data_IF_618257268513
#
_entry.id   IF_618257268513
#
_cell.length_a   1.000
_cell.length_b   1.000
_cell.length_c   1.000
_cell.angle_alpha   90.00
_cell.angle_beta   90.00
_cell.angle_gamma   90.00
#
_symmetry.space_group_name_H-M   'P 1'
#
loop_
_entity.id
_entity.type
_entity.pdbx_description
1 polymer ?
#
# COMPACT_ATOMS: atom_id res chain seq x y z
N UNK A 1 2.10 2.83 -56.08
CA UNK A 1 3.00 4.05 -54.81
C UNK A 1 1.93 3.69 -53.64
N UNK A 2 0.23 3.70 -53.63
CA UNK A 2 -0.54 3.10 -52.56
C UNK A 2 -0.38 1.66 -51.85
N UNK A 3 0.02 0.86 -52.58
CA UNK A 3 0.01 -0.32 -51.59
C UNK A 3 1.24 -1.01 -50.88
N UNK A 4 2.46 0.29 -50.84
CA UNK A 4 3.55 0.04 -49.91
C UNK A 4 3.24 0.25 -48.24
N UNK A 5 2.02 1.57 -48.48
CA UNK A 5 1.61 1.78 -47.51
C UNK A 5 0.52 0.91 -46.58
N UNK A 6 0.15 0.48 -47.04
CA UNK A 6 -0.74 -0.75 -46.09
C UNK A 6 -0.46 -1.54 -45.62
N UNK A 7 0.55 -2.55 -46.21
CA UNK A 7 1.65 -3.21 -45.97
C UNK A 7 2.40 -3.01 -44.21
N UNK A 8 2.72 -1.69 -44.55
CA UNK A 8 3.50 -1.16 -43.22
C UNK A 8 2.51 -1.14 -42.71
N UNK A 9 1.09 -0.26 -42.50
CA UNK A 9 0.45 -0.60 -41.37
C UNK A 9 0.08 -2.04 -40.99
N UNK A 10 -0.03 -2.66 -41.53
CA UNK A 10 -0.01 -3.88 -40.89
C UNK A 10 0.49 -5.08 -40.08
N UNK A 11 1.69 -4.35 -40.61
CA UNK A 11 2.74 -4.89 -40.06
C UNK A 11 3.28 -4.23 -38.50
N UNK A 12 2.90 -3.25 -38.30
CA UNK A 12 2.48 -2.37 -36.57
C UNK A 12 1.78 -2.68 -36.06
N UNK A 13 0.64 -3.08 -36.47
CA UNK A 13 -0.18 -3.67 -36.11
C UNK A 13 0.08 -5.43 -35.84
N UNK A 14 1.04 -5.97 -35.55
CA UNK A 14 1.28 -7.20 -35.19
C UNK A 14 2.40 -7.38 -34.02
N UNK A 15 3.02 -6.21 -33.30
CA UNK A 15 3.69 -6.12 -32.56
C UNK A 15 2.95 -6.17 -31.24
N UNK A 16 2.02 -7.17 -30.98
CA UNK A 16 1.56 -7.54 -29.15
C UNK A 16 2.71 -7.77 -28.69
N UNK A 17 3.65 -7.29 -28.52
CA UNK A 17 4.53 -7.88 -27.40
C UNK A 17 3.80 -8.04 -26.30
N UNK A 18 3.24 -9.73 -25.96
CA UNK A 18 2.98 -10.22 -25.12
C UNK A 18 4.56 -10.53 -24.72
N UNK A 19 4.74 -9.38 -23.50
CA UNK A 19 5.64 -9.89 -22.20
C UNK A 19 5.23 -11.36 -21.44
N UNK A 20 5.22 -12.37 -21.93
CA UNK A 20 5.06 -13.38 -21.05
C UNK A 20 5.72 -13.09 -20.11
N UNK A 21 5.68 -13.28 -18.68
CA UNK A 21 7.03 -13.05 -17.73
C UNK A 21 7.28 -14.40 -17.75
N UNK A 22 8.16 -14.70 -18.56
CA UNK A 22 8.87 -16.52 -18.26
C UNK A 22 9.61 -16.07 -17.01
N UNK A 23 9.38 -16.80 -15.66
CA UNK A 23 9.93 -16.68 -14.39
C UNK A 23 10.75 -17.35 -14.82
N UNK A 24 11.91 -16.90 -13.66
CA UNK A 24 13.46 -17.67 -13.91
C UNK A 24 13.35 -19.24 -13.69
N UNK A 25 14.24 -19.62 -14.66
CA UNK A 25 13.95 -21.24 -14.40
C UNK A 25 14.97 -21.34 -12.92
N UNK A 26 13.76 -22.87 -12.30
CA UNK A 26 14.25 -22.76 -10.61
C UNK A 26 13.40 -21.84 -9.34
N UNK A 27 13.08 -20.95 -10.08
CA UNK A 27 12.36 -19.85 -8.95
C UNK A 27 10.63 -20.70 -9.01
N UNK A 28 9.91 -20.23 -7.58
CA UNK A 28 8.87 -20.44 -7.44
C UNK A 28 8.42 -19.28 -8.35
N UNK A 29 7.48 -19.25 -8.83
CA UNK A 29 6.62 -18.69 -9.33
C UNK A 29 5.39 -18.29 -8.72
N UNK A 30 5.12 -18.67 -7.58
CA UNK A 30 3.39 -18.95 -6.94
C UNK A 30 3.66 -19.12 -5.75
N UNK A 31 3.27 -18.31 -4.49
CA UNK A 31 3.01 -18.52 -3.61
C UNK A 31 1.34 -18.54 -2.73
N UNK A 32 1.03 -19.74 -2.31
CA UNK A 32 -0.72 -19.67 -1.77
C UNK A 32 -1.13 -19.67 -3.82
N UNK A 33 -2.22 -18.38 -2.87
CA UNK A 33 -3.15 -18.21 -4.77
C UNK A 33 -2.42 -16.43 -5.50
N UNK A 34 -1.46 -16.58 -4.97
CA UNK A 34 -0.66 -15.32 -5.72
C UNK A 34 0.43 -15.89 -6.46
N UNK A 35 0.34 -15.27 -7.50
CA UNK A 35 1.39 -15.50 -8.83
C UNK A 35 2.49 -14.31 -8.84
N UNK A 36 3.75 -14.71 -8.62
CA UNK A 36 5.08 -13.89 -8.61
C UNK A 36 5.71 -13.71 -10.00
N UNK A 37 5.35 -12.48 -10.22
CA UNK A 37 6.04 -12.26 -11.84
C UNK A 37 7.58 -11.84 -11.65
N UNK A 38 8.55 -11.56 -12.37
CA UNK A 38 9.56 -11.23 -12.44
C UNK A 38 9.28 -9.64 -13.01
N UNK A 39 9.44 -8.79 -11.98
CA UNK A 39 11.06 -8.72 -11.40
C UNK A 39 11.06 -9.45 -9.60
N UNK A 40 9.81 -9.39 -9.18
CA UNK A 40 9.28 -10.33 -7.88
C UNK A 40 9.94 -11.71 -8.19
N UNK A 41 10.24 -12.41 -6.92
CA UNK A 41 10.92 -13.22 -7.07
C UNK A 41 11.02 -14.06 -5.53
N UNK A 42 10.80 -14.83 -5.15
CA UNK A 42 10.86 -15.87 -4.27
C UNK A 42 12.21 -16.72 -3.94
N UNK A 43 13.19 -16.34 -2.88
CA UNK A 43 14.22 -17.10 -2.84
C UNK A 43 15.75 -16.13 -3.62
N UNK A 44 17.02 -16.98 -3.19
CA UNK A 44 18.00 -16.15 -4.00
C UNK A 44 18.29 -16.47 -5.51
N UNK A 45 18.53 -15.45 -5.96
CA UNK A 45 18.79 -14.67 -7.74
C UNK A 45 17.59 -14.70 -8.21
N UNK A 46 16.44 -14.62 -7.45
CA UNK A 46 14.76 -15.06 -8.13
C UNK A 46 14.51 -13.63 -8.71
N UNK A 47 14.26 -12.40 -7.67
CA UNK A 47 14.08 -11.22 -8.17
C UNK A 47 15.30 -10.74 -8.84
N UNK A 48 14.69 -8.79 -9.09
CA UNK A 48 15.38 -8.49 -9.87
C UNK A 48 17.00 -7.83 -9.42
N UNK A 49 16.48 -7.68 -8.08
CA UNK A 49 17.65 -7.38 -7.04
C UNK A 49 16.62 -6.75 -5.78
N UNK A 50 17.50 -6.12 -4.44
CA UNK A 50 17.31 -6.11 -3.16
C UNK A 50 15.82 -5.13 -3.45
N UNK A 51 14.90 -5.54 -2.70
CA UNK A 51 13.67 -5.29 -2.22
C UNK A 51 12.88 -5.57 -3.26
N UNK A 52 12.77 -6.24 -3.89
CA UNK A 52 11.91 -7.35 -5.07
C UNK A 52 11.55 -8.85 -4.59
N UNK A 53 12.09 -9.19 -3.32
CA UNK A 53 11.79 -10.04 -2.46
C UNK A 53 10.49 -10.30 -2.02
N UNK A 54 10.07 -11.46 -2.23
CA UNK A 54 8.71 -12.01 -1.86
C UNK A 54 9.18 -13.27 -0.68
N UNK A 55 8.68 -13.25 0.61
CA UNK A 55 8.73 -14.28 1.36
C UNK A 55 7.17 -15.01 1.64
N UNK A 56 8.01 -16.65 1.31
CA UNK A 56 6.42 -16.81 1.35
C UNK A 56 6.67 -17.97 2.44
N UNK A 57 5.68 -18.03 3.22
CA UNK A 57 5.58 -18.66 4.80
C UNK A 57 4.50 -19.06 4.92
N UNK A 58 4.32 -20.05 5.44
CA UNK A 58 3.31 -21.22 6.20
C UNK A 58 2.79 -20.38 6.95
N UNK A 59 1.57 -20.76 7.37
CA UNK A 59 0.64 -20.07 8.85
C UNK A 59 0.63 -21.18 9.53
N UNK A 60 0.95 -21.35 11.18
CA UNK A 60 1.15 -22.13 11.71
C UNK A 60 -0.51 -22.67 11.75
N UNK A 61 -1.26 -22.49 11.56
CA UNK A 61 -2.79 -22.50 11.96
C UNK A 61 -3.87 -23.57 11.06
N UNK A 62 -3.09 -23.15 9.61
CA UNK A 62 -3.86 -23.57 8.22
C UNK A 62 -2.75 -24.45 7.24
N UNK A 63 -1.80 -24.24 7.38
CA UNK A 63 -1.06 -24.99 5.92
C UNK A 63 -0.86 -24.01 5.25
N UNK A 64 -1.51 -23.19 5.05
CA UNK A 64 -1.50 -21.75 3.96
C UNK A 64 -0.19 -21.19 3.92
N UNK A 65 0.36 -21.00 2.74
CA UNK A 65 1.31 -20.23 2.10
C UNK A 65 1.01 -19.14 2.00
N UNK A 66 1.53 -17.73 2.64
CA UNK A 66 1.18 -16.44 2.79
C UNK A 66 2.48 -15.53 2.12
N UNK A 67 2.37 -14.84 0.69
CA UNK A 67 3.17 -13.98 0.31
C UNK A 67 3.80 -12.99 1.23
N UNK A 68 4.25 -12.35 1.80
CA UNK A 68 4.62 -10.75 2.32
C UNK A 68 5.97 -10.28 1.74
N UNK A 69 5.88 -8.88 1.87
CA UNK A 69 7.38 -8.38 1.28
C UNK A 69 7.84 -8.39 1.98
N UNK A 70 9.37 -9.03 1.59
CA UNK A 70 10.41 -9.06 2.04
C UNK A 70 10.89 -8.03 2.77
N UNK A 71 10.86 -6.72 1.97
CA UNK A 71 11.52 -5.14 2.21
C UNK A 71 10.51 -4.66 3.51
N UNK A 72 9.61 -5.51 4.24
CA UNK A 72 8.50 -5.00 5.06
C UNK A 72 9.56 -5.44 6.46
N UNK A 73 10.19 -4.83 6.89
CA UNK A 73 11.29 -5.02 8.47
C UNK A 73 10.48 -5.13 9.67
N UNK A 74 9.51 -3.97 9.62
CA UNK A 74 8.93 -3.91 10.87
C UNK A 74 7.75 -4.82 11.06
N UNK A 75 6.67 -5.02 10.09
CA UNK A 75 5.32 -5.38 10.09
C UNK A 75 5.54 -6.10 8.86
N UNK A 76 4.59 -7.73 9.03
CA UNK A 76 4.84 -8.30 7.96
C UNK A 76 3.33 -7.75 6.96
N UNK A 77 3.82 -7.33 5.59
CA UNK A 77 2.77 -6.72 4.81
C UNK A 77 2.84 -7.97 3.35
N UNK A 78 1.51 -8.60 3.44
CA UNK A 78 0.70 -9.69 3.18
C UNK A 78 0.57 -8.94 1.63
N UNK A 79 1.20 -9.58 0.41
CA UNK A 79 0.85 -9.37 -0.92
C UNK A 79 -0.45 -10.24 -1.23
N UNK A 80 -1.24 -9.42 -1.50
CA UNK A 80 -2.68 -9.72 -2.23
C UNK A 80 -2.40 -9.89 -3.76
N UNK A 81 -1.57 -9.06 -4.49
CA UNK A 81 -1.08 -9.61 -6.46
C UNK A 81 -0.30 -8.44 -6.31
N UNK A 82 0.64 -9.14 -7.65
CA UNK A 82 1.45 -8.39 -7.91
C UNK A 82 1.40 -8.43 -9.47
N UNK A 83 1.53 -7.30 -10.24
CA UNK A 83 1.26 -6.96 -11.43
C UNK A 83 2.06 -6.03 -12.04
N UNK A 84 2.90 -6.10 -13.52
CA UNK A 84 3.95 -5.83 -14.13
C UNK A 84 3.86 -5.10 -14.92
N UNK A 85 2.83 -5.21 -15.55
CA UNK A 85 2.52 -5.12 -17.10
C UNK A 85 0.35 -4.87 -17.03
N UNK A 86 -0.15 -3.66 -17.14
CA UNK A 86 0.43 -2.32 -17.66
C UNK A 86 1.11 -0.94 -17.28
N UNK A 87 1.24 -1.61 -15.66
CA UNK A 87 1.71 -0.91 -14.75
C UNK A 87 1.96 -1.48 -13.37
N UNK A 88 3.47 -1.19 -13.20
CA UNK A 88 4.54 -2.20 -12.09
C UNK A 88 3.67 -1.92 -10.79
N UNK A 89 2.72 -2.95 -10.01
CA UNK A 89 1.90 -2.63 -8.71
C UNK A 89 1.90 -3.90 -7.87
N UNK A 90 2.08 -3.36 -6.48
CA UNK A 90 1.89 -4.46 -5.61
C UNK A 90 0.62 -4.00 -4.90
N UNK A 91 -0.09 -4.87 -4.57
CA UNK A 91 -1.20 -4.72 -3.54
C UNK A 91 -1.53 -5.64 -2.91
N UNK A 92 -1.09 -4.57 -1.37
CA UNK A 92 -0.73 -5.31 -0.48
C UNK A 92 -1.90 -4.94 0.56
N UNK A 93 -1.95 -5.47 1.99
CA UNK A 93 -2.88 -4.34 3.10
C UNK A 93 -2.01 -4.13 4.41
N UNK A 94 -1.60 -2.73 4.26
CA UNK A 94 -0.73 -2.31 4.88
C UNK A 94 -1.49 -2.43 6.19
N UNK A 95 -0.99 -2.17 7.55
CA UNK A 95 -1.54 -2.33 8.64
C UNK A 95 -2.25 -0.91 9.46
N UNK A 96 -2.74 -1.13 9.97
CA UNK A 96 -4.59 -0.35 10.35
C UNK A 96 -3.97 0.63 11.87
N UNK A 97 -3.93 1.76 11.21
CA UNK A 97 -3.64 2.67 12.74
C UNK A 97 -5.27 2.77 13.43
N UNK A 98 -4.62 2.48 14.89
CA UNK A 98 -5.65 2.93 15.47
C UNK A 98 -5.65 3.63 16.89
N UNK A 99 -6.97 4.26 17.66
CA UNK A 99 -6.85 4.43 19.18
C UNK A 99 -8.33 4.20 19.73
N UNK A 100 -7.99 2.76 20.54
CA UNK A 100 -9.51 2.44 21.37
C UNK A 100 -9.26 2.95 22.54
N UNK A 101 -10.98 3.16 22.99
CA UNK A 101 -11.21 3.99 24.29
C UNK A 101 -12.00 2.86 24.77
N UNK A 102 -12.35 2.98 26.24
CA UNK A 102 -13.41 2.38 26.86
C UNK A 102 -14.25 3.85 27.17
N UNK A 103 -15.42 3.24 28.04
CA UNK A 103 -16.36 3.44 28.22
C UNK A 103 -16.07 5.27 28.85
N UNK A 104 -14.70 5.62 29.82
CA UNK A 104 -14.32 6.18 30.89
C UNK A 104 -13.68 7.47 29.52
N UNK A 105 -13.64 7.12 28.48
CA UNK A 105 -12.64 8.17 27.34
C UNK A 105 -11.05 7.87 27.72
N UNK A 106 -10.59 6.60 28.28
CA UNK A 106 -9.32 6.48 28.35
C UNK A 106 -8.51 5.13 27.60
N UNK A 107 -7.59 5.47 26.99
CA UNK A 107 -7.01 4.67 25.86
C UNK A 107 -6.88 3.66 26.61
N UNK A 108 -7.43 2.23 25.63
CA UNK A 108 -7.27 0.83 26.04
C UNK A 108 -6.24 -0.06 25.12
N UNK A 109 -6.05 0.52 23.75
CA UNK A 109 -4.97 -0.01 23.17
C UNK A 109 -4.58 1.23 22.02
N UNK A 110 -3.63 1.09 21.34
CA UNK A 110 -2.98 2.17 20.08
C UNK A 110 -1.95 1.58 19.10
N UNK A 111 -1.96 1.69 18.08
CA UNK A 111 -1.36 1.49 17.28
C UNK A 111 -1.14 2.44 16.05
N UNK A 112 -0.22 2.88 15.94
CA UNK A 112 0.07 4.21 14.87
C UNK A 112 -0.03 3.88 13.57
N UNK A 113 0.56 2.38 12.99
CA UNK A 113 -0.01 2.29 11.57
C UNK A 113 1.15 2.28 11.00
N UNK A 114 2.54 2.06 11.50
CA UNK A 114 3.83 2.35 10.96
C UNK A 114 4.37 1.81 9.74
N UNK A 115 4.63 2.01 8.59
CA UNK A 115 4.78 2.14 7.46
C UNK A 115 6.78 1.99 7.07
N UNK A 116 7.23 1.03 7.08
CA UNK A 116 8.77 0.75 6.26
C UNK A 116 8.91 0.01 5.34
N UNK A 117 8.79 0.57 4.06
CA UNK A 117 8.74 -0.35 2.65
C UNK A 117 9.53 0.21 1.86
N UNK A 118 10.41 1.42 1.55
CA UNK A 118 11.29 2.04 0.61
C UNK A 118 12.86 2.08 1.02
N UNK A 119 13.57 1.54 1.84
CA UNK A 119 14.51 1.06 2.65
C UNK A 119 15.74 1.06 1.12
N UNK A 120 15.16 -0.01 0.32
CA UNK A 120 16.18 -0.55 -0.94
C UNK A 120 15.59 0.56 -1.94
N UNK A 121 14.77 1.80 -1.65
CA UNK A 121 14.53 2.58 -2.96
C UNK A 121 13.64 2.22 -4.11
N UNK A 122 12.65 1.13 -3.73
CA UNK A 122 11.54 0.40 -4.72
C UNK A 122 10.34 0.84 -4.80
N UNK A 123 9.86 1.28 -3.18
CA UNK A 123 8.07 0.88 -3.36
C UNK A 123 7.95 2.31 -2.72
N UNK A 124 6.52 3.01 -3.23
CA UNK A 124 6.43 3.87 -2.87
C UNK A 124 4.73 3.66 -2.29
N UNK A 125 3.92 4.35 -1.61
CA UNK A 125 2.61 4.15 -1.73
C UNK A 125 1.73 5.05 -2.81
N UNK A 126 1.33 4.38 -3.39
CA UNK A 126 0.25 4.91 -4.92
C UNK A 126 -0.89 5.77 -4.69
N UNK A 127 -0.40 7.05 -4.80
CA UNK A 127 -1.32 8.15 -4.27
C UNK A 127 -2.41 8.34 -5.47
N UNK A 128 -2.47 7.28 -6.52
CA UNK A 128 -3.80 7.36 -7.65
C UNK A 128 -4.27 6.29 -7.05
N UNK A 129 -3.83 4.99 -6.01
CA UNK A 129 -4.86 4.30 -5.78
C UNK A 129 -5.44 4.07 -4.50
N UNK A 130 -4.93 5.39 -3.53
CA UNK A 130 -4.71 5.24 -2.19
C UNK A 130 -5.14 6.48 -1.80
N UNK A 131 -5.92 6.56 -1.31
CA UNK A 131 -6.03 8.46 0.24
C UNK A 131 -6.14 7.14 1.53
N UNK A 132 -5.75 8.76 2.60
CA UNK A 132 -6.05 8.13 3.83
C UNK A 132 -7.78 8.72 4.12
N UNK A 133 -7.85 7.75 5.36
CA UNK A 133 -9.26 7.67 5.68
C UNK A 133 -9.01 7.37 6.99
N UNK A 134 -9.35 8.26 7.86
CA UNK A 134 -9.68 8.28 8.88
C UNK A 134 -11.53 8.12 9.49
N UNK A 135 -11.65 7.02 10.29
CA UNK A 135 -12.90 6.44 11.00
C UNK A 135 -12.96 6.89 12.34
N UNK A 136 -13.57 7.89 12.93
CA UNK A 136 -14.08 7.70 14.49
C UNK A 136 -14.79 8.82 14.97
N UNK A 137 -14.73 9.46 15.86
CA UNK A 137 -15.42 10.12 16.42
C UNK A 137 -14.61 11.86 17.64
N UNK A 138 -15.07 12.68 17.45
CA UNK A 138 -14.43 13.66 18.07
C UNK A 138 -12.35 13.25 17.84
N UNK A 139 -12.30 13.11 16.39
CA UNK A 139 -10.71 12.61 16.04
C UNK A 139 -10.10 13.41 15.43
N UNK A 140 -9.21 14.21 15.38
CA UNK A 140 -7.99 14.46 14.57
C UNK A 140 -7.07 13.24 14.53
N UNK A 141 -7.02 13.13 12.54
CA UNK A 141 -5.80 11.98 12.96
C UNK A 141 -5.15 12.40 11.60
N UNK A 142 -3.60 12.30 11.52
CA UNK A 142 -2.71 12.49 10.32
C UNK A 142 -1.54 11.69 9.61
N UNK A 143 -1.83 11.23 8.80
CA UNK A 143 -0.43 10.32 8.33
C UNK A 143 0.68 11.62 8.69
N UNK A 144 1.79 11.43 9.00
CA UNK A 144 3.04 11.62 8.89
C UNK A 144 4.48 10.96 8.73
N UNK A 145 5.31 11.56 8.03
CA UNK A 145 6.32 10.79 7.77
C UNK A 145 7.22 9.95 8.84
N UNK A 146 8.02 9.27 9.11
CA UNK A 146 9.51 9.10 10.66
C UNK A 146 10.34 9.54 10.24
N UNK A 147 11.17 9.40 9.75
CA UNK A 147 12.32 9.32 9.21
C UNK A 147 12.97 9.85 8.19
N UNK A 148 13.20 11.30 7.80
CA UNK A 148 13.57 11.95 6.74
C UNK A 148 14.93 11.66 5.89
N UNK A 149 15.37 10.35 5.71
CA UNK A 149 16.29 9.67 5.45
C UNK A 149 16.09 9.38 3.46
N UNK A 150 14.50 10.09 3.14
CA UNK A 150 14.41 9.78 1.52
C UNK A 150 14.46 11.21 1.17
N UNK A 151 15.29 10.80 -0.31
CA UNK A 151 14.89 12.14 -1.26
C UNK A 151 13.64 12.17 -1.90
N UNK A 152 13.08 12.93 -1.67
CA UNK A 152 11.44 13.43 -2.12
C UNK A 152 11.38 14.67 -2.33
N UNK A 153 10.36 15.08 -3.04
CA UNK A 153 9.90 16.41 -3.82
C UNK A 153 9.94 17.39 -2.38
N UNK A 154 8.96 16.71 -1.04
CA UNK A 154 8.92 17.53 0.04
C UNK A 154 10.17 17.16 1.21
N UNK A 155 11.23 17.45 1.19
CA UNK A 155 12.06 18.01 2.06
C UNK A 155 11.65 17.40 4.11
N UNK A 156 10.71 17.98 4.05
CA UNK A 156 10.11 18.50 5.42
C UNK A 156 8.82 18.12 5.39
N UNK A 157 8.43 17.10 6.51
CA UNK A 157 7.58 16.22 6.75
C UNK A 157 5.79 16.29 6.26
N UNK A 158 5.51 15.70 5.68
CA UNK A 158 4.27 15.07 4.91
C UNK A 158 3.33 15.48 6.51
N UNK A 159 2.19 16.21 6.15
CA UNK A 159 1.02 15.80 7.11
C UNK A 159 -0.39 15.91 6.28
N UNK A 160 -1.21 14.55 6.33
CA UNK A 160 -2.28 14.82 5.48
C UNK A 160 -3.26 14.43 6.56
N UNK A 161 -4.00 14.81 7.26
CA UNK A 161 -5.08 14.39 7.89
C UNK A 161 -6.35 15.10 7.79
N UNK A 162 -7.69 14.44 8.52
CA UNK A 162 -8.87 15.32 9.00
C UNK A 162 -9.34 14.93 10.29
N UNK A 163 -9.92 15.59 10.72
CA UNK A 163 -10.91 15.78 11.63
C UNK A 163 -12.34 14.57 11.17
N UNK A 164 -13.11 14.21 12.31
CA UNK A 164 -14.31 14.14 12.41
C UNK A 164 -14.72 14.21 13.02
N UNK A 165 -16.18 14.07 13.17
CA UNK A 165 -16.83 14.11 13.94
C UNK A 165 -18.34 13.19 14.44
N UNK A 166 -18.99 13.16 15.35
CA UNK A 166 -20.04 12.13 15.32
C UNK A 166 -20.79 12.00 16.48
N UNK A 167 -22.45 12.30 16.70
CA UNK A 167 -23.04 11.69 17.73
C UNK A 167 -22.99 10.63 18.33
N UNK A 168 -23.09 9.43 17.58
CA UNK A 168 -22.40 8.08 17.83
C UNK A 168 -21.98 6.93 16.81
N UNK A 169 -21.34 6.00 16.94
CA UNK A 169 -20.96 5.24 15.93
C UNK A 169 -21.60 4.64 15.05
N UNK A 170 -22.85 4.92 14.95
CA UNK A 170 -23.64 4.81 14.14
C UNK A 170 -23.77 5.78 12.61
N UNK A 171 -23.11 7.22 13.22
CA UNK A 171 -22.76 8.34 12.21
C UNK A 171 -22.02 7.87 11.14
N UNK A 172 -21.02 7.15 11.09
CA UNK A 172 -20.24 6.75 10.24
C UNK A 172 -20.85 5.73 9.29
N UNK A 173 -21.05 5.67 8.04
CA UNK A 173 -21.58 5.02 7.02
C UNK A 173 -21.18 4.67 5.81
N UNK A 174 -21.24 3.67 5.15
CA UNK A 174 -20.41 3.56 3.86
C UNK A 174 -20.95 4.28 2.86
N UNK A 175 -19.90 4.87 1.92
CA UNK A 175 -20.24 5.89 0.55
C UNK A 175 -20.37 7.39 1.68
N UNK A 176 -20.59 7.38 2.43
CA UNK A 176 -20.78 8.91 3.16
C UNK A 176 -19.94 9.36 4.02
N UNK A 177 -18.39 10.14 3.38
CA UNK A 177 -17.27 10.67 4.44
C UNK A 177 -16.93 12.05 4.29
N UNK A 178 -18.32 13.13 4.79
CA UNK A 178 -18.28 14.27 4.88
C UNK A 178 -17.41 14.75 5.77
N UNK A 179 -17.00 14.33 6.83
CA UNK A 179 -16.50 14.21 8.26
C UNK A 179 -17.38 14.03 9.57
N UNK A 180 -18.38 13.53 8.96
CA UNK A 180 -19.22 12.82 10.04
C UNK A 180 -18.99 11.23 10.20
N UNK A 181 -18.50 11.01 11.28
CA UNK A 181 -18.05 9.39 11.43
C UNK A 181 -16.58 8.77 10.78
N UNK A 182 -16.83 9.48 9.68
CA UNK A 182 -15.74 9.65 8.53
C UNK A 182 -14.71 10.53 7.87
N UNK A 183 -13.85 10.66 8.04
CA UNK A 183 -12.71 11.69 6.62
C UNK A 183 -12.26 11.09 5.88
N UNK A 184 -12.11 11.55 4.62
CA UNK A 184 -11.08 10.71 3.77
C UNK A 184 -9.78 12.50 3.15
N UNK A 185 -8.54 12.02 3.19
CA UNK A 185 -8.24 13.39 2.39
C UNK A 185 -7.23 12.45 0.98
N UNK A 186 -6.57 13.06 0.04
CA UNK A 186 -5.58 12.84 -0.70
C UNK A 186 -3.92 12.53 -0.11
N UNK A 187 -3.43 11.51 -0.77
CA UNK A 187 -2.07 11.19 0.07
C UNK A 187 -1.20 11.85 -1.13
N UNK A 188 -0.21 12.71 -1.43
CA UNK A 188 1.00 13.74 -1.87
C UNK A 188 1.32 12.42 -2.56
N UNK A 189 2.01 12.35 -3.94
CA UNK A 189 3.17 11.43 -4.36
C UNK A 189 4.46 11.38 -3.88
N UNK A 190 5.07 10.25 -4.12
CA UNK A 190 6.64 9.88 -3.66
C UNK A 190 6.34 9.45 -1.81
N UNK A 191 5.37 9.32 -1.28
CA UNK A 191 5.17 8.81 -0.15
C UNK A 191 5.99 7.35 0.28
N UNK A 192 6.88 7.50 0.85
CA UNK A 192 7.74 6.32 1.06
C UNK A 192 7.41 5.13 2.28
N UNK A 193 7.23 5.83 3.48
CA UNK A 193 6.50 5.69 4.64
C UNK A 193 5.65 5.89 5.26
N UNK A 194 5.09 5.76 6.18
CA UNK A 194 3.51 6.69 7.48
C UNK A 194 3.94 6.37 8.16
N UNK A 195 3.84 7.09 9.23
CA UNK A 195 3.01 7.11 10.92
C UNK A 195 1.80 7.58 10.93
N UNK A 196 0.71 7.09 12.01
CA UNK A 196 -0.17 7.64 11.86
C UNK A 196 -0.51 8.14 13.47
N UNK A 197 -0.70 9.63 13.84
CA UNK A 197 -0.80 10.56 15.24
C UNK A 197 -2.48 10.40 15.16
N UNK A 198 -2.84 10.25 16.17
CA UNK A 198 -4.05 10.67 16.93
C UNK A 198 -4.49 11.68 17.73
N UNK A 199 -5.08 12.40 17.61
CA UNK A 199 -5.57 13.51 18.70
C UNK A 199 -7.18 13.63 19.21
N UNK A 200 -7.68 13.74 20.44
CA UNK A 200 -8.95 13.86 20.67
C UNK A 200 -9.16 15.27 20.49
N UNK A 201 -10.24 16.18 19.51
CA UNK A 201 -10.94 17.03 19.38
C UNK A 201 -11.45 17.53 20.38
N UNK A 202 -11.00 18.51 20.94
CA UNK A 202 -11.96 18.75 22.04
C UNK A 202 -13.96 19.56 21.28
N UNK A 203 -14.86 19.04 22.28
CA UNK A 203 -15.90 19.58 22.05
C UNK A 203 -15.89 21.20 22.49
N UNK A 204 -15.99 21.80 21.72
CA UNK A 204 -16.35 23.36 22.29
C UNK A 204 -17.91 23.42 22.90
N UNK A 205 -17.66 22.78 24.21
CA UNK A 205 -18.40 23.10 24.93
C UNK A 205 -18.25 24.07 26.18
#
# INVERSE_FOLDING_TARGET
>A
MAFWLIAAGLLLLLLRLAFAADGITGCPDRCGYVDIPYPFGIGPNCSCGDGFDIACNTTNSTGVLVPTLAAAHRHAIQVRKLTVFPRPEVKVMLPVAYMCYNSSGNVTKQFDGDVELNNEGVYRISDERNMFVVIGCNTVAWNQHVDSGGKGLYRNLYYAGCVTYCGDSRSAMDGKCPGVGCCHVNIPPELTDNVVTFEQWPRGD
#
